data_IF_087254741852
#
_entry.id   IF_087254741852
#
_cell.length_a   1.000
_cell.length_b   1.000
_cell.length_c   1.000
_cell.angle_alpha   90.00
_cell.angle_beta   90.00
_cell.angle_gamma   90.00
#
_symmetry.space_group_name_H-M   'P 1'
#
loop_
_entity.id
_entity.type
_entity.pdbx_description
1 polymer ?
#
# COMPACT_ATOMS: atom_id res chain seq x y z
N UNK A 1 -7.77 9.39 44.38
CA UNK A 1 -8.23 9.30 43.46
C UNK A 1 -7.34 9.02 42.40
N UNK A 2 -7.18 7.35 41.92
CA UNK A 2 -6.07 6.95 40.93
C UNK A 2 -7.07 7.31 39.51
N UNK A 3 -6.97 8.51 38.47
CA UNK A 3 -7.12 9.28 37.52
C UNK A 3 -7.07 7.79 36.50
N UNK A 4 -7.95 6.91 36.23
CA UNK A 4 -8.17 6.01 35.28
C UNK A 4 -7.12 6.50 34.25
N UNK A 5 -6.13 5.76 33.83
CA UNK A 5 -5.09 6.43 32.42
C UNK A 5 -5.78 6.71 31.07
N UNK A 6 -5.57 8.01 31.29
CA UNK A 6 -6.52 8.45 29.53
C UNK A 6 -5.77 7.69 28.50
N UNK A 7 -6.90 6.99 27.45
CA UNK A 7 -7.21 6.28 26.43
C UNK A 7 -6.45 7.39 25.15
N UNK A 8 -5.07 7.06 24.46
CA UNK A 8 -4.32 8.06 23.88
C UNK A 8 -4.17 7.16 22.44
N UNK A 9 -4.21 7.59 21.30
CA UNK A 9 -4.03 7.24 20.48
C UNK A 9 -2.88 8.04 19.65
N UNK A 10 -2.08 7.33 19.58
CA UNK A 10 -0.35 8.23 18.70
C UNK A 10 -0.53 8.20 17.40
N UNK A 11 -0.85 9.01 16.55
CA UNK A 11 -1.10 9.21 15.48
C UNK A 11 0.36 9.45 14.34
N UNK A 12 0.49 8.79 13.16
CA UNK A 12 1.20 9.01 12.35
C UNK A 12 0.95 8.69 10.87
N UNK A 13 0.44 9.81 10.40
CA UNK A 13 -0.96 10.03 9.37
C UNK A 13 -0.42 10.88 8.28
N UNK A 14 -0.82 10.73 7.19
CA UNK A 14 -0.13 11.90 6.12
C UNK A 14 -1.41 13.00 6.82
N UNK A 15 -1.35 14.51 6.18
CA UNK A 15 -2.06 15.29 6.54
C UNK A 15 -3.68 15.41 5.24
N UNK A 16 -3.85 14.35 5.18
CA UNK A 16 -5.22 13.94 3.88
C UNK A 16 -6.29 13.77 4.74
N UNK A 17 -7.47 14.78 4.61
CA UNK A 17 -8.86 14.92 4.77
C UNK A 17 -9.45 13.97 5.69
N UNK A 18 -8.67 12.54 5.69
CA UNK A 18 -9.37 11.33 6.14
C UNK A 18 -8.82 11.03 7.45
N UNK A 19 -7.65 12.02 7.81
CA UNK A 19 -7.40 11.84 9.07
C UNK A 19 -8.25 12.78 9.78
N UNK A 20 -9.04 13.75 9.32
CA UNK A 20 -10.37 14.37 10.56
C UNK A 20 -11.06 13.16 10.79
N UNK A 21 -11.20 12.80 10.03
CA UNK A 21 -12.76 11.49 10.15
C UNK A 21 -12.33 10.31 11.46
N UNK A 22 -11.10 9.79 11.08
CA UNK A 22 -10.18 9.06 12.04
C UNK A 22 -10.48 9.89 13.65
N UNK A 23 -9.35 11.02 13.50
CA UNK A 23 -9.55 11.72 14.59
C UNK A 23 -10.58 12.00 15.60
N UNK A 24 -11.91 12.29 14.57
CA UNK A 24 -13.12 12.27 15.18
C UNK A 24 -13.84 10.91 16.25
N UNK A 25 -13.75 9.80 14.84
CA UNK A 25 -14.24 8.61 15.47
C UNK A 25 -13.29 8.37 16.86
N UNK A 26 -11.93 8.74 16.78
CA UNK A 26 -11.45 8.26 18.40
C UNK A 26 -11.90 9.18 19.42
N UNK A 27 -11.88 10.60 19.13
CA UNK A 27 -12.68 11.59 20.05
C UNK A 27 -13.82 10.89 20.32
N UNK A 28 -14.64 10.06 19.56
CA UNK A 28 -16.17 10.07 19.82
C UNK A 28 -16.34 8.75 20.59
N UNK A 29 -14.76 7.74 20.69
CA UNK A 29 -14.55 6.96 21.93
C UNK A 29 -13.71 7.06 22.93
N UNK A 30 -13.92 8.75 22.83
CA UNK A 30 -12.40 8.99 23.99
C UNK A 30 -11.58 8.73 24.16
N UNK A 31 -10.73 8.08 23.14
CA UNK A 31 -9.25 8.10 23.10
C UNK A 31 -9.08 9.39 22.40
N UNK A 32 -7.80 9.95 23.37
CA UNK A 32 -7.01 10.97 23.01
C UNK A 32 -6.51 11.32 21.70
N UNK A 33 -6.31 11.42 20.43
CA UNK A 33 -5.59 11.58 19.43
C UNK A 33 -4.62 12.59 19.58
N UNK A 34 -3.71 12.18 19.50
CA UNK A 34 -1.91 13.00 19.59
C UNK A 34 -1.38 12.66 18.61
N UNK A 35 -0.43 13.73 18.00
CA UNK A 35 0.81 13.21 16.59
C UNK A 35 1.93 13.04 16.92
N UNK A 36 2.35 11.96 16.23
CA UNK A 36 4.07 11.88 16.50
C UNK A 36 4.58 12.87 16.06
N UNK A 37 5.95 12.92 16.97
CA UNK A 37 7.14 13.67 16.58
C UNK A 37 7.44 13.65 14.96
N UNK A 38 7.68 14.76 14.09
CA UNK A 38 8.18 14.50 12.57
C UNK A 38 9.27 14.28 12.77
N UNK A 39 10.49 14.36 14.09
CA UNK A 39 11.72 14.28 13.91
C UNK A 39 12.43 12.83 14.36
N UNK A 40 12.53 11.86 13.49
CA UNK A 40 13.32 10.58 13.32
C UNK A 40 13.45 10.09 14.93
N UNK A 41 14.86 10.65 14.95
CA UNK A 41 14.90 9.96 16.31
C UNK A 41 14.08 10.11 18.16
N UNK A 42 13.40 11.29 17.91
CA UNK A 42 11.93 11.24 18.61
C UNK A 42 10.59 10.68 18.65
N UNK A 43 10.86 10.07 16.84
CA UNK A 43 9.53 9.34 16.63
C UNK A 43 9.86 7.56 17.19
N UNK A 44 10.95 6.98 16.38
CA UNK A 44 11.61 5.84 16.97
C UNK A 44 11.72 5.64 18.40
N UNK A 45 11.55 7.01 19.29
CA UNK A 45 11.83 6.51 20.90
C UNK A 45 10.20 6.63 21.53
N UNK A 46 9.30 7.41 20.52
CA UNK A 46 7.85 6.90 20.80
C UNK A 46 7.49 5.60 20.84
N UNK A 47 7.77 5.20 19.51
CA UNK A 47 7.21 3.85 19.05
C UNK A 47 7.66 2.66 20.35
N UNK A 48 9.20 2.96 21.09
CA UNK A 48 10.05 2.00 21.55
C UNK A 48 9.10 2.30 22.86
N UNK A 49 8.66 3.36 23.24
CA UNK A 49 7.58 3.47 24.56
C UNK A 49 6.62 3.23 24.57
N UNK A 50 5.69 2.56 23.53
CA UNK A 50 4.41 2.11 23.52
C UNK A 50 4.50 1.07 24.45
N UNK A 51 5.44 0.42 24.82
CA UNK A 51 5.38 -1.26 25.59
C UNK A 51 5.02 -0.29 26.74
N UNK A 52 5.67 0.67 27.15
CA UNK A 52 5.32 1.31 28.52
C UNK A 52 4.08 1.73 28.56
N UNK A 53 3.22 1.69 27.59
CA UNK A 53 1.95 2.56 27.74
C UNK A 53 0.90 1.22 27.17
N UNK A 54 0.21 0.75 28.02
CA UNK A 54 -0.71 -0.40 27.55
C UNK A 54 -1.77 0.31 27.15
N UNK A 55 -2.59 1.05 27.54
CA UNK A 55 -3.32 1.98 27.18
C UNK A 55 -3.54 2.81 25.52
N UNK A 56 -2.05 2.80 25.10
CA UNK A 56 -2.08 3.51 24.32
C UNK A 56 -2.29 2.95 22.94
N UNK A 57 -2.70 3.08 21.60
CA UNK A 57 -2.65 2.80 20.21
C UNK A 57 -1.83 3.32 19.68
N UNK A 58 -1.26 3.06 18.30
CA UNK A 58 -0.71 4.18 17.14
C UNK A 58 -1.43 3.31 15.78
N UNK A 59 -1.59 4.70 15.21
CA UNK A 59 -1.63 4.66 13.78
C UNK A 59 -0.19 4.94 12.84
N UNK A 60 0.25 4.10 11.94
CA UNK A 60 1.29 4.47 10.99
C UNK A 60 0.98 4.22 9.63
N UNK A 61 1.51 5.62 9.15
CA UNK A 61 1.69 5.25 7.77
C UNK A 61 2.34 5.01 7.15
N UNK A 62 2.59 3.51 6.37
CA UNK A 62 4.45 2.90 5.70
C UNK A 62 4.05 3.01 4.18
N UNK A 63 3.47 3.96 3.78
CA UNK A 63 2.91 4.14 2.28
C UNK A 63 4.56 5.00 1.62
N UNK A 64 4.81 5.84 2.36
CA UNK A 64 6.89 6.51 2.30
C UNK A 64 7.77 5.88 2.50
N UNK A 65 7.98 4.64 1.90
CA UNK A 65 9.33 4.11 1.94
C UNK A 65 10.33 5.09 1.56
N UNK A 66 10.84 6.13 1.61
CA UNK A 66 11.98 7.03 1.45
C UNK A 66 12.01 8.44 2.07
N UNK A 67 11.21 9.11 2.49
CA UNK A 67 11.36 9.96 3.57
C UNK A 67 12.44 9.69 4.56
N UNK A 68 13.51 10.25 4.63
CA UNK A 68 14.48 9.71 5.09
C UNK A 68 14.22 10.33 7.10
N UNK A 69 13.22 10.69 7.06
CA UNK A 69 12.79 10.90 7.91
C UNK A 69 11.75 9.93 9.16
N UNK A 70 11.01 9.17 8.41
CA UNK A 70 9.75 8.09 8.93
C UNK A 70 10.37 6.94 8.58
N UNK A 71 10.64 5.44 9.77
CA UNK A 71 10.59 4.13 9.40
C UNK A 71 9.94 3.56 8.45
N UNK A 72 10.47 3.05 7.62
CA UNK A 72 9.60 1.40 6.86
C UNK A 72 8.85 0.25 7.49
N UNK A 73 8.46 -0.03 7.16
CA UNK A 73 7.55 -1.35 7.66
C UNK A 73 9.03 -2.53 7.92
N UNK A 74 10.34 -2.56 6.82
CA UNK A 74 11.25 -3.48 7.48
C UNK A 74 11.60 -2.58 8.89
N UNK A 75 11.88 -1.45 8.94
CA UNK A 75 12.49 -0.65 10.40
C UNK A 75 11.53 -1.26 11.26
N UNK A 76 10.20 -0.92 11.09
CA UNK A 76 9.31 -0.84 12.77
C UNK A 76 9.46 -2.96 12.58
N UNK A 77 9.28 -3.57 12.33
CA UNK A 77 9.76 -4.80 11.95
C UNK A 77 10.60 -5.10 13.05
N UNK A 78 12.10 -4.60 12.37
CA UNK A 78 13.05 -5.21 13.04
C UNK A 78 13.47 -4.30 14.26
N UNK A 79 12.94 -2.92 14.59
CA UNK A 79 12.73 -2.28 16.09
C UNK A 79 12.60 -2.99 16.81
N UNK A 80 10.96 -3.48 17.03
CA UNK A 80 9.63 -3.72 17.51
C UNK A 80 9.82 -5.33 17.92
N UNK A 81 10.00 -5.63 19.08
CA UNK A 81 9.16 -7.14 19.34
C UNK A 81 7.88 -7.38 18.89
N UNK A 82 8.02 -8.80 18.67
CA UNK A 82 6.53 -9.23 18.19
C UNK A 82 6.28 -9.68 19.66
N UNK A 83 5.36 -8.65 20.34
CA UNK A 83 4.72 -8.77 21.23
C UNK A 83 3.09 -7.99 21.37
N UNK A 84 2.44 -7.70 22.68
CA UNK A 84 1.43 -7.30 22.42
C UNK A 84 1.22 -5.66 21.97
N UNK A 85 2.44 -5.58 21.90
CA UNK A 85 2.66 -3.29 21.60
C UNK A 85 2.45 -3.78 20.01
N UNK A 86 2.68 -4.50 19.26
CA UNK A 86 2.59 -4.04 18.18
C UNK A 86 0.53 -4.67 17.47
N UNK A 87 0.32 -5.80 18.21
CA UNK A 87 -1.29 -5.70 18.59
C UNK A 87 -2.06 -4.37 18.65
N UNK A 88 -1.32 -3.25 19.32
CA UNK A 88 -2.27 -2.13 19.35
C UNK A 88 -1.56 -1.30 18.06
N UNK A 89 -1.13 -1.53 17.31
CA UNK A 89 -0.43 -0.81 16.09
C UNK A 89 -1.37 -1.18 15.01
N UNK A 90 -2.14 0.01 14.50
CA UNK A 90 -2.38 -0.14 13.17
C UNK A 90 -1.85 0.99 11.71
N UNK A 91 -1.50 -0.12 11.00
CA UNK A 91 -0.93 -0.08 10.05
C UNK A 91 -1.57 0.57 8.81
N UNK A 92 -0.82 1.91 7.96
CA UNK A 92 -2.01 2.39 6.80
C UNK A 92 -0.68 2.82 5.43
N UNK A 93 -1.75 3.13 4.74
CA UNK A 93 -1.46 3.23 3.26
C UNK A 93 -2.21 3.80 2.61
N UNK A 94 -2.51 5.42 2.94
CA UNK A 94 -3.12 6.08 2.89
C UNK A 94 -2.97 6.83 1.43
N UNK A 95 -1.62 7.25 1.23
CA UNK A 95 -0.78 7.99 0.07
C UNK A 95 -0.89 6.91 -0.73
N UNK A 96 -0.49 5.46 -1.34
CA UNK A 96 -0.09 4.78 -1.83
C UNK A 96 -0.14 3.34 -1.82
N UNK A 97 -0.21 2.59 -2.97
CA UNK A 97 -0.11 1.23 -3.13
C UNK A 97 -1.26 0.35 -2.62
N UNK A 98 -1.30 -0.63 -3.76
CA UNK A 98 -2.51 -1.97 -3.21
C UNK A 98 -2.68 -2.20 -1.96
N UNK A 99 -3.98 -2.50 -1.12
CA UNK A 99 -3.65 -3.49 -0.10
C UNK A 99 -4.98 -4.44 -0.52
N UNK A 100 -4.06 -5.70 -0.11
CA UNK A 100 -4.88 -7.23 -0.77
C UNK A 100 -4.98 -7.46 0.93
N UNK A 101 -5.78 -8.61 0.92
CA UNK A 101 -6.45 -9.86 1.82
C UNK A 101 -4.97 -9.47 2.23
N UNK A 102 -4.32 -10.45 0.80
CA UNK A 102 -2.98 -11.10 1.12
C UNK A 102 -2.22 -10.50 2.25
N UNK A 103 -2.01 -8.79 2.10
CA UNK A 103 -1.45 -7.96 2.59
C UNK A 103 -1.60 -7.90 4.15
N UNK A 104 -2.92 -7.53 4.65
CA UNK A 104 -3.41 -7.46 5.78
C UNK A 104 -3.28 -8.76 6.62
N UNK A 105 -3.32 -10.01 5.96
CA UNK A 105 -2.98 -11.45 6.66
C UNK A 105 -1.68 -11.81 7.28
N UNK A 106 -0.74 -10.56 5.71
CA UNK A 106 0.85 -10.76 6.27
C UNK A 106 1.19 -9.65 7.40
N UNK A 107 0.24 -8.39 7.54
CA UNK A 107 0.37 -7.36 8.57
C UNK A 107 0.05 -8.11 9.94
N UNK A 108 -1.04 -9.18 9.57
CA UNK A 108 -1.35 -9.82 10.99
C UNK A 108 -0.21 -10.71 11.62
N UNK A 109 0.27 -11.82 10.53
CA UNK A 109 1.44 -12.60 10.79
C UNK A 109 2.71 -12.32 11.55
N UNK A 110 2.74 -10.39 11.60
CA UNK A 110 3.88 -9.71 11.84
C UNK A 110 3.20 -9.61 13.28
N UNK A 111 2.48 -9.92 13.86
CA UNK A 111 1.80 -9.31 15.00
C UNK A 111 1.10 -7.87 15.00
N UNK A 112 0.98 -7.23 13.82
CA UNK A 112 0.15 -5.58 13.82
C UNK A 112 -0.84 -5.86 14.03
N UNK A 113 -1.86 -4.61 14.38
CA UNK A 113 -3.17 -4.53 14.44
C UNK A 113 -3.91 -5.11 13.14
N UNK A 114 -3.75 -4.24 11.99
CA UNK A 114 -4.55 -4.14 10.59
C UNK A 114 -3.24 -3.85 10.07
N UNK A 115 -3.77 -3.20 8.57
CA UNK A 115 -3.26 -2.88 7.46
C UNK A 115 -4.56 -2.05 7.01
N UNK A 116 -4.51 -1.15 6.99
CA UNK A 116 -5.57 -0.04 6.31
C UNK A 116 -5.50 0.46 5.39
N UNK A 117 -6.51 0.51 3.97
CA UNK A 117 -6.37 1.10 3.03
C UNK A 117 -6.69 2.78 3.18
N UNK A 118 -7.64 2.93 3.77
CA UNK A 118 -8.21 4.49 4.00
C UNK A 118 -9.55 4.89 5.44
N UNK A 119 -9.25 5.68 5.44
CA UNK A 119 -10.63 6.26 6.77
C UNK A 119 -11.62 7.06 5.77
N UNK A 120 -12.59 6.67 5.31
CA UNK A 120 -13.29 7.18 4.78
C UNK A 120 -14.86 7.61 5.48
N UNK A 121 -15.25 8.52 5.75
CA UNK A 121 -16.19 9.43 6.71
C UNK A 121 -17.36 9.02 6.09
N UNK A 122 -17.31 9.06 4.91
CA UNK A 122 -18.70 8.73 4.22
C UNK A 122 -19.33 6.61 4.39
N UNK A 123 -18.50 6.35 4.92
CA UNK A 123 -18.67 4.79 4.83
C UNK A 123 -18.18 4.49 6.09
N UNK A 124 -19.55 4.75 6.82
CA UNK A 124 -19.37 4.67 8.02
C UNK A 124 -19.94 2.77 8.58
N UNK A 125 -19.74 2.61 7.80
CA UNK A 125 -19.66 0.83 8.18
C UNK A 125 -18.60 -0.18 6.88
N UNK A 126 -17.92 0.80 6.09
CA UNK A 126 -16.61 0.32 6.08
C UNK A 126 -15.61 0.70 6.66
N UNK A 127 -14.27 1.00 6.46
CA UNK A 127 -12.69 1.13 6.41
C UNK A 127 -12.96 1.52 7.47
N UNK A 128 -13.33 2.85 7.94
CA UNK A 128 -13.62 3.84 8.96
C UNK A 128 -13.87 2.81 10.23
N UNK A 129 -14.94 2.53 10.54
CA UNK A 129 -15.72 1.78 11.09
C UNK A 129 -14.48 0.29 11.47
N UNK A 130 -14.35 -0.82 10.79
CA UNK A 130 -13.48 -1.90 10.99
C UNK A 130 -12.09 -1.06 11.67
N UNK A 131 -11.41 0.11 11.43
CA UNK A 131 -10.60 0.94 11.85
C UNK A 131 -10.75 1.15 13.93
N UNK A 132 -11.69 1.74 13.81
CA UNK A 132 -12.56 2.26 15.47
C UNK A 132 -12.69 0.77 16.13
N UNK A 133 -13.63 0.04 15.46
CA UNK A 133 -14.17 -1.60 15.99
C UNK A 133 -12.68 -2.21 15.97
N UNK A 134 -11.54 -2.34 15.24
CA UNK A 134 -10.07 -2.75 15.81
C UNK A 134 -9.83 -1.94 17.31
N UNK A 135 -9.69 -0.48 17.54
CA UNK A 135 -9.00 -0.05 18.58
C UNK A 135 -10.28 -0.58 19.75
N UNK A 136 -11.47 -0.58 19.23
CA UNK A 136 -12.03 -0.69 20.96
C UNK A 136 -11.92 -2.26 21.30
N UNK A 137 -11.26 -3.32 20.46
CA UNK A 137 -11.28 -4.51 20.23
C UNK A 137 -10.01 -4.27 21.29
N UNK A 138 -9.01 -4.12 20.49
CA UNK A 138 -7.64 -4.11 21.50
C UNK A 138 -7.60 -3.31 22.60
N UNK A 139 -8.51 -2.46 23.10
CA UNK A 139 -8.20 -1.96 24.36
C UNK A 139 -9.64 -2.40 25.34
N UNK A 140 -10.31 -3.43 24.61
CA UNK A 140 -11.34 -3.76 25.38
C UNK A 140 -13.03 -3.05 25.41
N UNK A 141 -12.95 -2.22 24.76
CA UNK A 141 -13.91 -1.48 24.68
C UNK A 141 -15.30 -1.95 23.72
N UNK A 142 -16.26 -1.01 24.28
CA UNK A 142 -17.62 -1.03 23.76
C UNK A 142 -17.65 -0.40 22.64
N UNK A 143 -17.86 -1.15 20.96
CA UNK A 143 -17.72 0.08 19.85
C UNK A 143 -18.73 0.71 19.84
N UNK A 144 -19.04 1.41 18.85
CA UNK A 144 -19.95 3.25 18.33
C UNK A 144 -20.88 2.36 17.88
N UNK A 145 -22.14 2.77 17.72
CA UNK A 145 -23.33 2.55 16.98
C UNK A 145 -22.65 3.25 15.71
N UNK A 146 -23.54 2.57 14.52
CA UNK A 146 -23.13 3.49 13.32
C UNK A 146 -23.79 4.93 13.19
N UNK A 147 -25.13 4.71 14.13
CA UNK A 147 -25.27 6.04 14.54
C UNK A 147 -24.61 7.23 15.21
N UNK A 148 -23.82 7.21 15.89
CA UNK A 148 -23.36 7.89 16.83
C UNK A 148 -21.81 8.10 15.75
N UNK A 149 -21.37 7.43 15.28
CA UNK A 149 -20.48 7.63 14.42
C UNK A 149 -20.48 8.46 13.20
N UNK A 150 -21.59 7.90 12.59
CA UNK A 150 -22.42 9.33 11.09
C UNK A 150 -22.20 10.57 11.73
N UNK A 151 -22.71 10.78 13.63
CA UNK A 151 -22.77 11.94 14.13
C UNK A 151 -21.82 12.33 13.67
N UNK A 152 -20.63 11.95 14.69
CA UNK A 152 -19.24 12.27 14.68
C UNK A 152 -18.37 12.56 13.19
N UNK A 153 -18.69 11.73 12.13
CA UNK A 153 -18.17 12.07 11.03
C UNK A 153 -18.34 12.96 10.26
N UNK A 154 -19.69 13.93 10.43
CA UNK A 154 -19.92 14.65 9.70
C UNK A 154 -19.19 15.74 10.32
N UNK A 155 -17.96 15.62 9.78
CA UNK A 155 -16.69 16.92 10.10
C UNK A 155 -17.16 17.77 9.16
N UNK A 156 -17.26 19.26 9.04
CA UNK A 156 -18.04 20.65 8.25
C UNK A 156 -16.96 20.27 6.64
N UNK A 157 -17.79 20.78 6.02
CA UNK A 157 -17.22 20.43 4.46
C UNK A 157 -16.05 21.67 4.63
N UNK A 158 -15.00 21.22 4.46
CA UNK A 158 -13.20 21.98 4.56
C UNK A 158 -13.06 22.15 2.96
N UNK A 159 -13.49 22.60 2.33
CA UNK A 159 -13.45 23.25 1.11
C UNK A 159 -11.60 22.82 0.75
N UNK A 160 -11.37 21.88 0.05
CA UNK A 160 -9.76 21.71 -0.11
C UNK A 160 -10.30 21.20 -1.67
N UNK A 161 -9.66 21.23 -2.73
CA UNK A 161 -9.99 21.27 -4.45
C UNK A 161 -8.86 20.02 -4.46
N UNK A 162 -8.30 18.71 -4.05
CA UNK A 162 -7.66 17.72 -4.16
C UNK A 162 -7.95 16.59 -3.74
N UNK A 163 -9.01 15.46 -3.76
CA UNK A 163 -9.26 14.36 -3.11
C UNK A 163 -7.65 13.34 -3.16
N UNK A 164 -7.98 12.73 -2.14
CA UNK A 164 -6.77 11.52 -2.53
C UNK A 164 -7.22 10.31 -3.41
N UNK A 165 -6.48 9.88 -4.04
CA UNK A 165 -6.96 9.04 -5.32
C UNK A 165 -7.89 8.25 -4.91
N UNK A 166 -7.45 7.32 -3.70
CA UNK A 166 -8.56 6.20 -3.22
C UNK A 166 -10.25 7.30 -2.86
N UNK A 167 -10.37 8.73 -2.68
CA UNK A 167 -11.01 9.27 -2.26
C UNK A 167 -11.89 10.09 -3.57
N UNK A 168 -11.05 10.24 -4.58
CA UNK A 168 -11.78 9.94 -6.25
C UNK A 168 -12.35 9.05 -6.68
N UNK A 169 -11.53 7.98 -6.50
CA UNK A 169 -11.99 6.83 -6.68
C UNK A 169 -13.67 6.16 -6.21
N UNK A 170 -13.39 6.90 -5.12
CA UNK A 170 -15.10 6.57 -4.38
C UNK A 170 -15.89 7.23 -4.57
N UNK A 171 -15.74 8.63 -5.27
CA UNK A 171 -16.90 9.76 -5.58
C UNK A 171 -16.98 9.60 -6.10
N UNK A 172 -16.94 9.31 -7.48
CA UNK A 172 -16.45 8.93 -9.39
C UNK A 172 -17.49 7.44 -9.61
N UNK A 173 -17.34 6.21 -8.65
CA UNK A 173 -17.24 5.08 -8.93
C UNK A 173 -18.47 4.57 -7.83
N UNK A 174 -18.27 4.65 -6.55
CA UNK A 174 -18.67 4.50 -5.46
C UNK A 174 -18.14 3.06 -4.66
N UNK A 175 -16.89 2.54 -5.74
CA UNK A 175 -15.94 1.32 -5.05
C UNK A 175 -14.66 1.95 -4.40
N UNK A 176 -14.24 0.53 -3.78
CA UNK A 176 -12.73 0.96 -3.46
C UNK A 176 -11.98 0.85 -4.62
N UNK A 177 -10.37 1.16 -4.50
CA UNK A 177 -9.52 1.37 -5.84
C UNK A 177 -9.08 -0.06 -6.50
N UNK A 178 -9.48 -0.79 -5.34
CA UNK A 178 -9.08 -2.82 -5.32
C UNK A 178 -10.41 -3.01 -6.11
N UNK A 179 -11.11 -2.78 -5.82
CA UNK A 179 -12.68 -3.30 -6.76
C UNK A 179 -12.83 -2.78 -8.23
N UNK A 180 -12.04 -1.47 -8.36
CA UNK A 180 -11.99 -0.68 -9.61
C UNK A 180 -11.59 -1.22 -10.40
N UNK A 181 -9.98 -1.35 -10.04
CA UNK A 181 -8.77 -2.05 -10.61
C UNK A 181 -9.56 -3.73 -11.01
N UNK A 182 -10.15 -4.40 -9.64
CA UNK A 182 -10.26 -5.69 -10.05
C UNK A 182 -11.78 -5.76 -11.35
N UNK A 183 -12.33 -4.63 -11.33
CA UNK A 183 -14.03 -4.61 -12.21
C UNK A 183 -12.99 -4.78 -13.72
N UNK A 184 -12.14 -3.46 -13.74
CA UNK A 184 -11.83 -3.31 -14.80
C UNK A 184 -10.83 -4.78 -15.58
N UNK A 185 -10.52 -5.39 -14.32
CA UNK A 185 -9.48 -6.59 -14.85
C UNK A 185 -10.74 -7.64 -15.53
N UNK A 186 -11.90 -8.07 -15.37
CA UNK A 186 -12.38 -8.41 -15.53
C UNK A 186 -13.51 -8.31 -16.96
N UNK A 187 -13.57 -7.01 -17.04
CA UNK A 187 -14.19 -5.83 -18.37
C UNK A 187 -13.71 -5.56 -19.29
N UNK A 188 -12.60 -4.79 -19.36
CA UNK A 188 -11.35 -4.77 -20.16
C UNK A 188 -10.94 -5.80 -21.51
N UNK A 189 -10.82 -5.36 -22.43
CA UNK A 189 -10.03 -6.59 -23.48
C UNK A 189 -8.47 -6.71 -23.25
N UNK A 190 -8.24 -7.00 -22.05
CA UNK A 190 -6.32 -7.66 -21.37
C UNK A 190 -6.14 -8.68 -22.49
N UNK A 191 -4.62 -8.44 -23.42
CA UNK A 191 -4.49 -9.10 -24.53
C UNK A 191 -3.09 -8.70 -24.34
N UNK A 192 -2.11 -9.88 -25.39
CA UNK A 192 -1.11 -9.01 -25.79
C UNK A 192 -1.28 -8.30 -27.24
N UNK A 193 -0.57 -7.27 -26.62
CA UNK A 193 -0.87 -6.25 -28.07
C UNK A 193 0.61 -5.54 -28.64
N UNK A 194 0.90 -5.32 -29.43
CA UNK A 194 2.21 -5.18 -30.48
C UNK A 194 2.35 -3.66 -30.91
N UNK A 195 3.41 -3.27 -30.23
CA UNK A 195 3.49 -1.74 -31.00
C UNK A 195 5.69 -2.03 -31.40
N UNK A 196 5.88 -1.49 -32.94
CA UNK A 196 7.17 -0.99 -33.27
C UNK A 196 8.21 -2.54 -32.78
N UNK A 197 7.49 -3.63 -33.44
CA UNK A 197 7.95 -4.90 -33.37
C UNK A 197 7.96 -5.85 -31.91
N UNK A 198 8.04 -5.26 -30.61
CA UNK A 198 7.43 -5.77 -29.53
C UNK A 198 6.62 -5.72 -29.19
N UNK A 199 6.17 -7.34 -28.36
CA UNK A 199 4.34 -7.67 -27.73
C UNK A 199 4.70 -7.30 -26.64
N UNK A 200 3.83 -6.48 -26.00
CA UNK A 200 3.55 -6.31 -24.54
C UNK A 200 2.36 -7.07 -23.97
N UNK A 201 2.81 -8.40 -23.27
CA UNK A 201 1.84 -9.41 -22.77
C UNK A 201 0.68 -8.76 -21.82
N UNK A 202 -0.27 -9.15 -21.79
CA UNK A 202 -1.89 -9.01 -21.08
C UNK A 202 -1.67 -7.41 -20.77
N UNK A 203 -2.20 -6.83 -21.35
CA UNK A 203 -2.53 -4.86 -22.02
C UNK A 203 -3.66 -4.67 -21.79
N UNK A 204 -3.79 -3.36 -21.66
CA UNK A 204 -5.10 -3.14 -22.48
C UNK A 204 -5.19 -1.68 -23.19
N UNK A 205 -5.65 -0.93 -24.18
CA UNK A 205 -5.44 0.52 -24.82
C UNK A 205 -6.08 1.33 -23.73
N UNK A 206 -5.58 2.50 -23.78
CA UNK A 206 -6.12 3.18 -22.75
C UNK A 206 -7.39 4.45 -23.15
N UNK A 207 -7.60 4.62 -24.00
CA UNK A 207 -8.91 5.11 -24.70
C UNK A 207 -9.73 4.00 -24.67
N UNK A 208 -9.59 2.72 -24.97
CA UNK A 208 -10.99 1.78 -24.63
C UNK A 208 -11.32 1.58 -23.42
N UNK A 209 -10.11 2.10 -22.32
CA UNK A 209 -10.82 2.07 -20.90
C UNK A 209 -11.40 3.59 -20.56
N UNK A 210 -11.01 4.16 -21.29
CA UNK A 210 -11.42 5.32 -20.89
C UNK A 210 -12.76 5.63 -21.28
N UNK A 211 -13.67 5.13 -22.60
CA UNK A 211 -14.44 5.20 -23.20
C UNK A 211 -15.29 4.02 -22.06
N UNK A 212 -14.69 2.87 -22.02
CA UNK A 212 -15.49 1.50 -21.17
C UNK A 212 -16.19 2.36 -19.62
N UNK A 213 -14.83 2.81 -18.94
CA UNK A 213 -15.02 3.59 -17.98
C UNK A 213 -16.12 4.87 -18.20
N UNK A 214 -16.63 5.82 -18.95
CA UNK A 214 -17.60 6.54 -19.17
C UNK A 214 -19.03 5.75 -19.30
N UNK A 215 -18.78 5.00 -20.05
CA UNK A 215 -19.79 3.96 -20.23
C UNK A 215 -20.47 3.34 -18.51
N UNK A 216 -19.73 2.80 -18.02
CA UNK A 216 -19.71 2.15 -16.82
C UNK A 216 -20.71 2.78 -16.02
N UNK A 217 -19.92 4.37 -15.55
CA UNK A 217 -20.47 4.92 -14.47
C UNK A 217 -21.16 6.31 -14.68
N UNK A 218 -21.49 6.39 -16.16
CA UNK A 218 -22.61 7.82 -16.25
C UNK A 218 -21.55 8.97 -16.66
N UNK A 219 -20.13 8.57 -16.79
CA UNK A 219 -19.26 10.01 -16.34
C UNK A 219 -18.74 10.47 -17.76
N UNK A 220 -18.28 11.41 -18.01
CA UNK A 220 -17.32 12.70 -18.55
C UNK A 220 -15.99 11.71 -18.81
N UNK A 221 -15.20 11.91 -20.33
CA UNK A 221 -13.87 11.27 -20.23
C UNK A 221 -13.21 11.64 -19.56
N UNK A 222 -13.31 12.89 -19.03
CA UNK A 222 -12.42 13.78 -18.04
C UNK A 222 -12.22 13.08 -16.51
N UNK A 223 -13.58 12.89 -16.54
CA UNK A 223 -13.70 12.05 -15.20
C UNK A 223 -13.26 10.24 -15.22
N UNK A 224 -13.54 9.94 -15.72
CA UNK A 224 -12.79 8.49 -16.32
C UNK A 224 -11.75 8.62 -16.40
N UNK A 225 -10.77 9.76 -17.08
CA UNK A 225 -9.24 9.34 -16.93
C UNK A 225 -9.03 9.81 -15.53
N UNK A 226 -9.53 10.76 -14.65
CA UNK A 226 -9.08 11.06 -13.13
C UNK A 226 -9.42 9.96 -12.32
N UNK A 227 -10.50 8.77 -12.78
CA UNK A 227 -10.04 7.32 -11.94
C UNK A 227 -9.24 6.64 -12.55
N UNK A 228 -8.54 6.55 -14.12
CA UNK A 228 -7.31 5.97 -14.29
C UNK A 228 -6.01 6.33 -13.82
N UNK A 229 -5.90 7.71 -13.17
CA UNK A 229 -4.85 8.51 -12.69
C UNK A 229 -4.68 8.62 -11.86
N UNK A 230 -5.90 7.96 -10.54
CA UNK A 230 -5.95 7.58 -9.67
C UNK A 230 -5.79 6.25 -9.26
N UNK A 231 -5.95 5.12 -10.09
CA UNK A 231 -5.72 3.69 -10.06
C UNK A 231 -4.03 3.79 -10.20
N UNK A 232 -3.75 4.63 -11.22
CA UNK A 232 -1.80 5.08 -11.22
C UNK A 232 -0.91 5.42 -10.32
N UNK A 233 -1.94 6.41 -9.75
CA UNK A 233 -1.27 6.97 -8.32
C UNK A 233 -1.21 5.72 -7.23
N UNK A 234 -1.84 5.14 -7.18
CA UNK A 234 -1.91 3.83 -6.27
C UNK A 234 -1.11 2.49 -6.91
N UNK A 235 -0.66 2.66 -7.96
CA UNK A 235 0.54 1.59 -8.74
C UNK A 235 -0.17 0.68 -8.86
N UNK A 236 -2.13 0.81 -9.07
CA UNK A 236 -2.92 -0.20 -9.44
C UNK A 236 -2.84 -0.39 -10.89
N UNK A 237 -2.52 0.18 -11.84
CA UNK A 237 -2.61 0.26 -13.03
C UNK A 237 -1.23 1.26 -13.63
N UNK A 238 -0.63 0.82 -14.63
CA UNK A 238 0.45 1.44 -15.08
C UNK A 238 0.55 1.28 -16.69
N UNK A 239 1.43 2.63 -16.99
CA UNK A 239 1.92 2.16 -18.55
C UNK A 239 2.81 1.50 -19.04
N UNK A 240 2.81 0.53 -19.84
CA UNK A 240 3.81 -0.47 -20.09
C UNK A 240 5.49 -0.06 -20.39
N UNK A 241 5.48 1.10 -20.58
CA UNK A 241 7.27 1.62 -20.52
C UNK A 241 6.96 2.35 -19.04
N UNK A 242 6.42 3.07 -18.69
CA UNK A 242 6.36 3.80 -17.06
C UNK A 242 6.31 5.23 -17.86
N UNK A 243 6.27 5.65 -18.98
CA UNK A 243 6.93 6.78 -19.65
C UNK A 243 5.60 7.86 -19.71
N UNK A 244 4.43 7.66 -19.23
CA UNK A 244 2.99 8.33 -19.44
C UNK A 244 2.49 8.21 -18.16
N UNK A 245 1.32 9.33 -17.64
CA UNK A 245 0.28 8.81 -16.83
C UNK A 245 -0.78 8.04 -17.77
N UNK A 246 -1.89 7.99 -16.79
CA UNK A 246 -3.14 7.56 -17.63
C UNK A 246 -3.67 8.21 -18.34
N UNK A 247 -3.73 8.37 -19.77
CA UNK A 247 -3.77 9.05 -20.75
C UNK A 247 -5.57 8.08 -21.63
N UNK A 248 -6.28 9.28 -22.16
CA UNK A 248 -7.53 8.75 -23.05
C UNK A 248 -6.82 8.99 -24.53
N UNK A 249 -6.03 7.90 -24.94
CA UNK A 249 -4.64 7.86 -26.02
C UNK A 249 -5.02 5.91 -25.95
N UNK A 250 -4.42 6.10 -27.43
CA UNK A 250 -4.01 4.63 -27.83
C UNK A 250 -2.79 4.34 -27.58
N UNK A 251 -2.02 4.57 -26.31
CA UNK A 251 -1.25 3.90 -24.86
C UNK A 251 -1.45 2.31 -24.26
N UNK A 252 -0.58 2.09 -24.29
CA UNK A 252 -0.85 0.52 -23.42
C UNK A 252 -0.58 0.49 -21.98
N UNK A 253 -1.12 -0.07 -21.17
CA UNK A 253 -1.45 -0.01 -19.55
C UNK A 253 -1.49 -1.55 -19.01
N UNK A 254 -1.60 -1.58 -18.04
CA UNK A 254 -1.58 -3.03 -17.43
C UNK A 254 -2.22 -2.73 -15.69
N UNK A 255 -3.08 -3.74 -15.57
CA UNK A 255 -3.44 -3.80 -14.52
C UNK A 255 -2.62 -4.30 -13.30
N UNK A 256 -2.19 -3.69 -11.75
CA UNK A 256 -1.27 -4.52 -11.23
C UNK A 256 -2.25 -5.06 -10.21
N UNK A 257 -3.07 -5.97 -10.56
CA UNK A 257 -4.03 -6.78 -9.49
C UNK A 257 -4.02 -8.08 -10.31
N UNK A 258 -3.90 -9.22 -9.18
CA UNK A 258 -4.08 -10.87 -9.83
C UNK A 258 -4.30 -11.74 -8.44
N UNK A 259 -5.49 -12.16 -8.69
CA UNK A 259 -6.41 -13.32 -7.71
C UNK A 259 -4.99 -14.36 -7.60
N UNK A 260 -4.66 -14.74 -8.20
CA UNK A 260 -3.09 -15.29 -7.99
C UNK A 260 -2.08 -15.21 -6.98
N UNK A 261 -1.95 -14.02 -7.46
CA UNK A 261 -0.72 -12.76 -6.46
C UNK A 261 -1.42 -13.09 -5.13
N UNK A 262 -2.92 -12.33 -5.50
CA UNK A 262 -3.50 -12.32 -3.61
C UNK A 262 -3.26 -13.41 -3.09
N UNK A 263 -3.05 -14.66 -3.59
CA UNK A 263 -3.14 -16.16 -3.07
C UNK A 263 -1.51 -16.26 -2.15
N UNK A 264 -0.74 -15.06 -2.50
CA UNK A 264 0.86 -15.74 -1.67
C UNK A 264 0.66 -14.26 -0.61
N UNK A 265 1.06 -14.31 0.36
CA UNK A 265 1.61 -13.40 1.44
C UNK A 265 2.93 -12.60 0.66
N UNK A 266 3.00 -10.95 1.01
CA UNK A 266 4.40 -10.77 0.29
C UNK A 266 5.42 -11.04 1.14
N UNK A 267 5.34 -11.59 2.63
CA UNK A 267 6.59 -12.34 3.39
C UNK A 267 6.83 -13.22 2.79
N UNK A 268 6.27 -14.24 2.42
CA UNK A 268 6.19 -15.17 1.72
C UNK A 268 7.17 -15.28 0.50
N UNK A 269 6.86 -14.52 -0.64
CA UNK A 269 7.32 -13.91 -1.54
C UNK A 269 8.67 -13.59 -1.31
N UNK A 270 8.84 -12.68 -0.80
CA UNK A 270 10.08 -12.19 0.01
C UNK A 270 10.99 -12.82 0.67
N UNK A 271 10.90 -13.90 1.90
CA UNK A 271 11.62 -14.99 2.01
C UNK A 271 11.55 -15.99 0.74
N UNK A 272 11.13 -16.20 -0.14
CA UNK A 272 11.61 -16.86 -1.14
C UNK A 272 12.54 -16.48 -2.14
N UNK A 273 12.57 -15.17 -2.90
CA UNK A 273 13.18 -14.39 -3.24
C UNK A 273 15.08 -14.18 -2.74
N UNK A 274 14.97 -14.05 -1.00
CA UNK A 274 15.78 -14.01 0.14
C UNK A 274 16.54 -14.94 0.04
N UNK A 275 15.95 -16.56 0.21
CA UNK A 275 16.40 -17.90 -0.02
C UNK A 275 17.87 -17.97 -0.28
N UNK A 276 18.60 -18.99 0.01
CA UNK A 276 19.76 -19.41 -0.45
C UNK A 276 19.67 -19.77 -2.02
N UNK A 277 18.75 -20.60 -1.97
CA UNK A 277 18.47 -21.09 -3.45
C UNK A 277 17.41 -20.11 -3.85
N UNK A 278 17.49 -18.76 -3.62
CA UNK A 278 16.49 -17.51 -4.45
C UNK A 278 17.19 -17.11 -5.42
N UNK A 279 17.31 -15.86 -5.32
CA UNK A 279 17.85 -14.83 -6.87
C UNK A 279 19.10 -14.94 -6.17
N UNK A 280 20.20 -14.55 -7.64
CA UNK A 280 21.51 -14.71 -7.33
C UNK A 280 21.72 -13.24 -6.99
N UNK A 281 22.35 -12.78 -5.88
CA UNK A 281 22.89 -11.84 -5.18
C UNK A 281 24.56 -11.63 -5.51
N UNK A 282 25.00 -11.19 -6.28
CA UNK A 282 26.24 -10.54 -6.90
C UNK A 282 26.76 -8.98 -6.99
N UNK A 283 27.80 -8.87 -6.98
CA UNK A 283 28.04 -7.73 -7.67
C UNK A 283 28.50 -7.19 -8.87
N UNK A 284 27.98 -6.31 -9.42
CA UNK A 284 27.65 -6.56 -10.83
C UNK A 284 28.10 -5.22 -11.83
N UNK A 285 28.56 -4.76 -12.75
CA UNK A 285 28.65 -3.43 -13.04
C UNK A 285 28.03 -3.13 -14.93
N UNK A 286 27.71 -2.19 -15.17
CA UNK A 286 27.66 -1.65 -16.06
C UNK A 286 27.59 -0.12 -16.30
N UNK A 287 28.12 0.41 -17.50
CA UNK A 287 28.73 1.33 -17.79
C UNK A 287 29.72 1.76 -17.11
N UNK A 288 30.56 1.17 -16.48
CA UNK A 288 31.71 1.41 -15.41
C UNK A 288 30.85 1.91 -14.24
N UNK A 289 29.92 1.65 -14.29
CA UNK A 289 29.53 1.97 -12.66
C UNK A 289 29.39 0.55 -12.21
N UNK A 290 29.54 -0.03 -10.88
CA UNK A 290 30.14 -0.95 -9.60
C UNK A 290 28.75 -1.34 -8.73
N UNK A 291 27.29 -2.14 -8.90
CA UNK A 291 26.39 -2.19 -8.08
C UNK A 291 26.81 -3.12 -7.35
N UNK A 292 27.06 -3.02 -5.76
CA UNK A 292 27.20 -4.05 -5.19
C UNK A 292 25.93 -4.87 -4.39
N UNK A 293 25.86 -6.18 -4.53
CA UNK A 293 25.28 -7.06 -3.58
C UNK A 293 23.56 -7.03 -4.29
N UNK A 294 23.81 -6.55 -6.03
CA UNK A 294 22.56 -6.59 -6.31
C UNK A 294 21.87 -8.00 -6.96
N UNK A 295 20.55 -7.93 -7.56
CA UNK A 295 19.94 -9.38 -8.13
C UNK A 295 19.33 -8.68 -9.52
N UNK A 296 18.93 -9.54 -10.88
CA UNK A 296 18.49 -8.91 -11.73
C UNK A 296 17.13 -9.15 -11.94
N UNK A 297 16.09 -8.36 -11.80
CA UNK A 297 14.58 -8.43 -12.47
C UNK A 297 13.64 -9.55 -13.33
N UNK A 298 14.80 -9.70 -13.89
CA UNK A 298 14.04 -11.42 -15.10
C UNK A 298 14.10 -12.39 -14.02
N UNK A 299 15.52 -12.68 -13.68
CA UNK A 299 15.57 -13.43 -12.66
C UNK A 299 14.73 -14.06 -11.69
N UNK A 300 14.27 -12.52 -10.65
CA UNK A 300 13.14 -12.78 -9.41
C UNK A 300 11.99 -13.27 -10.08
N UNK A 301 11.42 -13.07 -11.31
CA UNK A 301 10.32 -13.07 -11.90
C UNK A 301 10.08 -14.72 -12.46
N UNK A 302 11.44 -15.22 -13.25
CA UNK A 302 11.68 -16.27 -13.53
C UNK A 302 11.33 -17.41 -12.23
N UNK A 303 12.49 -16.95 -10.96
CA UNK A 303 12.09 -17.78 -9.04
C UNK A 303 10.59 -17.91 -9.24
N UNK A 304 9.54 -17.08 -9.25
CA UNK A 304 8.62 -16.79 -8.71
C UNK A 304 7.69 -17.82 -9.34
N UNK A 305 7.72 -17.42 -11.00
CA UNK A 305 6.87 -18.34 -11.63
C UNK A 305 7.41 -19.62 -12.10
N UNK A 306 8.60 -20.44 -11.34
CA UNK A 306 8.76 -21.54 -11.24
C UNK A 306 8.86 -22.24 -10.31
N UNK A 307 8.82 -21.60 -8.61
CA UNK A 307 8.29 -22.05 -7.46
C UNK A 307 7.12 -21.53 -6.99
N UNK A 308 5.97 -21.38 -7.73
CA UNK A 308 4.80 -20.93 -7.64
C UNK A 308 3.86 -21.10 -8.52
N UNK A 309 4.20 -21.71 -9.47
CA UNK A 309 3.33 -22.01 -10.75
C UNK A 309 2.29 -20.68 -11.59
N UNK A 310 3.22 -19.62 -11.28
CA UNK A 310 2.94 -18.19 -11.78
C UNK A 310 2.41 -18.16 -13.02
N UNK A 311 1.47 -17.09 -13.40
CA UNK A 311 2.05 -16.99 -14.65
C UNK A 311 3.60 -15.53 -14.43
N UNK A 312 3.95 -15.29 -15.39
CA UNK A 312 4.59 -14.25 -15.87
C UNK A 312 4.57 -12.70 -15.20
N UNK A 313 3.17 -12.52 -15.54
CA UNK A 313 2.74 -11.38 -15.37
C UNK A 313 2.47 -11.21 -14.02
N UNK A 314 1.66 -12.56 -13.09
CA UNK A 314 1.45 -12.38 -11.31
C UNK A 314 2.77 -12.78 -10.75
N UNK A 315 3.85 -13.08 -11.24
CA UNK A 315 5.09 -12.87 -10.59
C UNK A 315 5.56 -10.85 -10.37
N UNK A 316 5.43 -10.45 -11.66
CA UNK A 316 5.81 -9.25 -11.51
C UNK A 316 4.76 -8.57 -10.92
N UNK A 317 3.39 -8.53 -10.48
CA UNK A 317 2.61 -8.07 -9.55
C UNK A 317 2.73 -7.99 -8.30
N UNK A 318 3.45 -9.18 -7.85
CA UNK A 318 3.86 -9.45 -6.66
C UNK A 318 5.65 -8.61 -6.46
N UNK A 319 6.11 -8.83 -7.30
CA UNK A 319 7.86 -7.56 -7.41
C UNK A 319 7.48 -6.14 -7.37
N UNK A 320 6.27 -5.85 -8.27
CA UNK A 320 5.96 -4.50 -8.44
C UNK A 320 5.44 -4.31 -6.47
N UNK A 321 4.90 -5.08 -5.96
CA UNK A 321 4.04 -4.92 -4.60
C UNK A 321 5.23 -4.81 -3.84
N UNK A 322 6.05 -6.16 -3.64
CA UNK A 322 7.53 -6.06 -2.81
C UNK A 322 8.34 -4.57 -3.14
N UNK A 323 8.25 -4.26 -4.50
CA UNK A 323 8.83 -2.57 -4.30
C UNK A 323 7.83 -1.28 -3.85
N UNK A 324 6.76 -1.63 -3.97
CA UNK A 324 5.68 -0.47 -3.43
C UNK A 324 5.62 -0.67 -2.01
N UNK A 325 6.30 -1.68 -1.42
CA UNK A 325 6.26 -1.93 0.41
C UNK A 325 7.73 -1.43 1.12
N UNK A 326 8.48 -0.99 -0.36
CA UNK A 326 9.60 -0.82 0.17
C UNK A 326 10.69 -1.93 0.73
N UNK A 327 10.32 -2.85 -0.03
CA UNK A 327 11.07 -4.39 0.78
C UNK A 327 12.44 -4.74 -0.49
N UNK A 328 12.07 -4.00 -1.75
CA UNK A 328 12.89 -3.92 -2.59
C UNK A 328 13.33 -2.92 -3.17
N UNK A 329 14.39 -2.43 -4.13
CA UNK A 329 14.92 -1.20 -4.76
C UNK A 329 14.97 -1.63 -5.73
N UNK A 330 15.16 -0.50 -7.10
CA UNK A 330 16.12 -0.31 -8.28
C UNK A 330 17.72 0.22 -7.30
N UNK A 331 18.63 -0.95 -7.96
CA UNK A 331 19.43 0.03 -7.74
C UNK A 331 20.11 1.81 -7.33
N UNK A 332 19.47 2.03 -8.61
CA UNK A 332 19.75 3.41 -8.98
C UNK A 332 18.26 4.62 -7.79
N UNK A 333 17.73 3.81 -7.88
CA UNK A 333 16.27 4.61 -7.58
C UNK A 333 15.43 5.02 -8.21
N UNK A 334 15.43 5.12 -9.18
CA UNK A 334 15.15 5.64 -10.56
C UNK A 334 13.67 5.19 -11.48
N UNK A 335 13.83 3.87 -11.41
CA UNK A 335 13.08 3.17 -12.18
C UNK A 335 11.88 2.02 -11.25
N UNK A 336 10.82 1.95 -11.79
CA UNK A 336 10.00 0.65 -11.30
C UNK A 336 10.47 -0.66 -11.00
N UNK A 337 9.68 -1.50 -10.75
CA UNK A 337 9.63 -3.27 -10.92
C UNK A 337 9.72 -3.47 -12.25
N UNK A 338 10.55 -3.89 -13.06
CA UNK A 338 11.12 -4.20 -14.30
C UNK A 338 11.69 -5.33 -14.71
N UNK A 339 10.63 -6.44 -15.54
CA UNK A 339 10.83 -7.90 -15.50
C UNK A 339 11.73 -7.19 -17.02
N UNK A 340 12.84 -7.81 -16.52
CA UNK A 340 14.23 -7.64 -17.59
C UNK A 340 15.85 -7.65 -16.66
N UNK A 341 16.93 -6.98 -17.39
CA UNK A 341 18.00 -6.97 -17.26
C UNK A 341 18.25 -5.80 -16.13
N UNK A 342 17.47 -5.51 -15.25
CA UNK A 342 17.34 -4.66 -14.09
C UNK A 342 17.83 -4.92 -12.94
N UNK A 343 18.66 -4.13 -12.50
CA UNK A 343 19.77 -4.44 -11.24
C UNK A 343 18.31 -3.83 -9.85
N UNK A 344 18.15 -4.68 -8.98
CA UNK A 344 17.48 -4.54 -7.89
C UNK A 344 18.42 -4.97 -6.61
N UNK A 345 18.32 -4.60 -5.27
CA UNK A 345 18.75 -5.00 -4.12
C UNK A 345 17.45 -4.80 -3.38
N UNK A 346 17.98 -5.93 -2.07
CA UNK A 346 16.77 -5.68 -0.85
C UNK A 346 17.11 -4.55 -0.05
N UNK A 347 16.14 -4.23 0.62
CA UNK A 347 16.08 -2.97 1.70
C UNK A 347 15.97 -3.55 3.01
N UNK A 348 16.80 -2.66 3.28
CA UNK A 348 16.81 -3.47 5.14
C UNK A 348 18.30 -3.95 5.09
N UNK A 349 18.27 -4.43 6.78
CA UNK A 349 19.19 -5.36 6.74
C UNK A 349 19.60 -6.92 6.85
N UNK A 350 20.69 -7.41 5.97
CA UNK A 350 21.08 -8.57 5.35
C UNK A 350 19.82 -9.92 5.87
N UNK A 351 19.48 -10.87 4.83
CA UNK A 351 18.46 -11.97 6.05
C UNK A 351 19.59 -13.07 6.26
N UNK A 352 20.79 -12.75 6.41
CA UNK A 352 22.16 -13.51 7.31
C UNK A 352 22.55 -12.00 8.33
N UNK A 353 22.27 -12.28 9.56
CA UNK A 353 22.67 -11.83 10.59
C UNK A 353 24.30 -12.00 10.82
N UNK A 354 25.08 -11.51 9.61
CA UNK A 354 26.66 -11.07 9.93
C UNK A 354 27.05 -9.57 9.34
N UNK A 355 27.21 -8.81 10.57
CA UNK A 355 27.87 -7.52 10.27
C UNK A 355 28.78 -7.59 9.69
#
# INVERSE_FOLDING_TARGET
>A
MHQSPGLTAMIDLPPVARRSAQRAGLSALRVLPRDMPADRNRHENVLLRLADRPHTVAFIDISRGGMATRPTLIEIDAALPRDATRQRMFLTRLEGGHVSEADRRWVHALEFADLLPEFDARDCEGSLRSALDGVTRVLGMTPLAPEELARHARVPKQKRKVGTPRATLRALTGKSAEDVAELLHRSLAIQDLAYRLRTYPQCFVGSEAVAWMSRRWHRPATEAVAIGQALGSLGLMVHVTHDHPFLDNRLFYRLAVSEAADRLGLGQVLASVRASNGVPVADRSYLGATYPRCWIGAEAVDLLVARHALARRDAWVLLHRLMQFGLIEHVTHERPFIDGAFYYRFTGPPADGKS
#
